data_IF_157148240913
#
_entry.id   IF_157148240913
#
_cell.length_a   1.000
_cell.length_b   1.000
_cell.length_c   1.000
_cell.angle_alpha   90.00
_cell.angle_beta   90.00
_cell.angle_gamma   90.00
#
_symmetry.space_group_name_H-M   'P 1'
#
loop_
_entity.id
_entity.type
_entity.pdbx_description
1 polymer ?
#
# COMPACT_ATOMS: atom_id res chain seq x y z
N UNK A 1 -11.13 5.27 -18.88
CA UNK A 1 -11.07 4.23 -17.45
C UNK A 1 -11.68 5.19 -16.61
N UNK A 2 -12.28 4.46 -15.91
CA UNK A 2 -12.90 5.05 -14.96
C UNK A 2 -12.09 4.89 -13.13
N UNK A 3 -12.41 6.49 -12.90
CA UNK A 3 -11.51 6.56 -11.97
C UNK A 3 -11.78 5.88 -10.05
N UNK A 4 -10.99 4.70 -9.74
CA UNK A 4 -11.51 4.09 -9.33
C UNK A 4 -11.35 4.76 -7.82
N UNK A 5 -10.10 5.44 -7.54
CA UNK A 5 -10.24 5.73 -6.53
C UNK A 5 -10.12 7.46 -6.68
N UNK A 6 -10.57 8.50 -5.37
CA UNK A 6 -9.73 9.86 -5.71
C UNK A 6 -8.34 9.70 -5.15
N UNK A 7 -7.40 10.70 -5.26
CA UNK A 7 -6.28 10.87 -4.50
C UNK A 7 -6.01 11.04 -3.11
N UNK A 8 -7.42 11.46 -2.44
CA UNK A 8 -7.64 11.48 -0.92
C UNK A 8 -7.71 10.27 -0.50
N UNK A 9 -8.63 9.24 -1.21
CA UNK A 9 -8.56 7.91 -0.93
C UNK A 9 -7.76 6.79 -1.22
N UNK A 10 -6.78 7.29 -1.41
CA UNK A 10 -5.65 6.61 -1.56
C UNK A 10 -4.49 6.40 -0.34
N UNK A 11 -4.30 5.06 0.08
CA UNK A 11 -2.98 5.07 1.10
C UNK A 11 -2.05 5.51 0.43
N UNK A 12 -1.45 6.43 1.97
CA UNK A 12 0.16 6.85 1.71
C UNK A 12 0.82 5.70 1.43
N UNK A 13 2.22 6.33 0.59
CA UNK A 13 3.23 5.26 1.03
C UNK A 13 4.32 5.36 2.10
N UNK A 14 4.68 4.02 2.72
CA UNK A 14 5.49 4.23 3.86
C UNK A 14 6.60 5.29 3.47
N UNK A 15 6.91 6.48 4.61
CA UNK A 15 7.79 7.23 4.17
C UNK A 15 9.52 6.42 3.64
N UNK A 16 10.09 6.56 2.75
CA UNK A 16 10.69 6.71 2.24
C UNK A 16 12.23 7.04 2.66
N UNK A 17 13.03 7.05 3.61
CA UNK A 17 14.64 7.90 3.43
C UNK A 17 15.41 6.88 2.97
N UNK A 18 15.98 7.03 1.74
CA UNK A 18 16.75 6.08 1.23
C UNK A 18 18.03 5.73 2.20
N UNK A 19 18.39 6.29 3.15
CA UNK A 19 19.51 6.31 4.03
C UNK A 19 19.39 6.15 5.31
N UNK A 20 18.31 5.73 5.92
CA UNK A 20 17.54 5.55 7.34
C UNK A 20 17.14 4.28 7.51
N UNK A 21 17.59 3.54 8.36
CA UNK A 21 16.89 2.50 8.76
C UNK A 21 16.65 1.03 8.05
N UNK A 22 17.52 1.17 7.26
CA UNK A 22 16.81 0.01 6.23
C UNK A 22 17.07 -1.56 7.00
N UNK A 23 18.10 -2.08 7.85
CA UNK A 23 18.31 -3.05 8.66
C UNK A 23 17.59 -2.93 9.94
N UNK A 24 16.99 -1.70 10.65
CA UNK A 24 16.51 -1.21 11.62
C UNK A 24 14.95 -1.75 11.79
N UNK A 25 14.93 -2.98 12.70
CA UNK A 25 13.92 -3.43 13.37
C UNK A 25 12.56 -2.91 13.37
N UNK A 26 12.48 -1.97 13.98
CA UNK A 26 11.71 -1.09 14.36
C UNK A 26 11.34 -0.41 13.03
N UNK A 27 11.65 0.00 12.39
CA UNK A 27 11.63 1.15 10.91
C UNK A 27 10.99 -0.23 9.76
N UNK A 28 11.41 -1.71 10.02
CA UNK A 28 10.65 -2.68 9.24
C UNK A 28 9.80 -2.91 9.63
N UNK A 29 9.21 -3.27 10.91
CA UNK A 29 8.06 -3.57 11.27
C UNK A 29 6.93 -2.43 11.12
N UNK A 30 7.50 -1.11 11.33
CA UNK A 30 6.26 0.24 11.01
C UNK A 30 5.93 -0.26 9.41
N UNK A 31 6.97 -0.08 8.61
CA UNK A 31 7.19 -0.10 7.38
C UNK A 31 6.12 -1.62 6.85
N UNK A 32 6.34 -2.63 7.39
CA UNK A 32 5.49 -3.74 7.27
C UNK A 32 3.62 -3.65 7.43
N UNK A 33 4.02 -2.97 8.95
CA UNK A 33 2.79 -2.91 9.38
C UNK A 33 1.80 -1.71 8.27
N UNK A 34 2.21 -0.71 8.12
CA UNK A 34 1.72 0.28 6.75
C UNK A 34 1.34 -0.67 5.94
N UNK A 35 2.09 -0.58 5.13
CA UNK A 35 1.95 -1.89 4.16
C UNK A 35 1.06 -2.49 4.04
N UNK A 36 1.16 -3.39 4.87
CA UNK A 36 -0.09 -4.31 4.93
C UNK A 36 -1.05 -3.66 5.63
N UNK A 37 -1.53 -2.27 6.04
CA UNK A 37 -2.93 -1.72 6.11
C UNK A 37 -2.91 -1.21 4.92
N UNK A 38 -1.97 -0.78 4.10
CA UNK A 38 -2.21 -0.33 2.53
C UNK A 38 -3.07 -1.13 1.37
N UNK A 39 -2.67 -2.70 1.70
CA UNK A 39 -2.98 -3.78 0.82
C UNK A 39 -4.17 -3.91 1.06
N UNK A 40 -4.34 -4.11 2.16
CA UNK A 40 -6.01 -4.36 3.36
C UNK A 40 -6.86 -3.05 2.56
N UNK A 41 -6.79 -1.97 2.75
CA UNK A 41 -7.04 -0.76 2.11
C UNK A 41 -7.81 -0.99 1.39
N UNK A 42 -6.78 -1.25 -0.01
CA UNK A 42 -6.78 -1.50 -1.24
C UNK A 42 -7.88 -2.78 -1.58
N UNK A 43 -7.89 -3.61 -0.82
CA UNK A 43 -8.62 -4.99 -0.76
C UNK A 43 -10.33 -5.01 0.20
N UNK A 44 -10.25 -4.05 0.37
CA UNK A 44 -11.88 -4.05 0.83
C UNK A 44 -12.73 -2.83 -0.17
N UNK A 45 -12.00 -1.91 -0.78
CA UNK A 45 -12.20 -1.43 -1.66
C UNK A 45 -13.12 -2.15 -3.12
N UNK A 46 -14.35 -1.80 -3.48
CA UNK A 46 -15.51 -2.67 -3.75
C UNK A 46 -14.94 -2.69 -5.79
N UNK A 47 -14.25 -1.44 -5.97
CA UNK A 47 -13.53 -1.49 -7.13
C UNK A 47 -12.33 -1.91 -7.35
N UNK A 48 -11.56 -1.42 -6.64
CA UNK A 48 -9.91 -1.81 -6.84
C UNK A 48 -9.49 -3.13 -6.58
N UNK A 49 -9.89 -3.83 -5.37
CA UNK A 49 -9.94 -5.24 -5.30
C UNK A 49 -9.99 -6.45 -6.43
N UNK A 50 -10.97 -5.53 -7.44
CA UNK A 50 -11.19 -5.98 -8.78
C UNK A 50 -9.72 -5.54 -9.95
N UNK A 51 -9.17 -4.52 -9.65
CA UNK A 51 -7.87 -4.05 -10.46
C UNK A 51 -7.39 -5.42 -10.97
N UNK A 52 -7.03 -5.32 -12.12
CA UNK A 52 -6.17 -6.70 -13.10
C UNK A 52 -4.47 -5.91 -12.16
N UNK A 53 -4.46 -5.20 -11.95
CA UNK A 53 -3.21 -4.38 -11.79
C UNK A 53 -2.95 -5.02 -10.38
N UNK A 54 -3.76 -4.45 -9.17
CA UNK A 54 -3.95 -5.50 -7.80
C UNK A 54 -3.63 -7.14 -7.67
N UNK A 55 -4.24 -7.29 -8.43
CA UNK A 55 -4.52 -8.93 -8.48
C UNK A 55 -3.41 -9.35 -8.92
N UNK A 56 -2.65 -8.69 -10.29
CA UNK A 56 -1.44 -9.41 -10.69
C UNK A 56 0.23 -8.75 -9.59
N UNK A 57 -0.48 -7.42 -8.88
CA UNK A 57 0.82 -7.61 -7.92
C UNK A 57 0.73 -8.47 -6.49
N UNK A 58 -0.29 -9.34 -6.39
CA UNK A 58 -0.22 -10.24 -5.24
C UNK A 58 0.04 -11.46 -5.53
N UNK A 59 0.38 -11.64 -7.04
CA UNK A 59 0.97 -12.60 -7.27
C UNK A 59 2.58 -13.11 -7.15
#
# INVERSE_FOLDING_TARGET
MAKIMSGEELPSMPGTSFLQGRNDKNVLHEREKIFVEMLNTIALHPLASQSAYFTAFLK
#
